data_IF_891895025567
#
_entry.id   IF_891895025567
#
_cell.length_a   1.000
_cell.length_b   1.000
_cell.length_c   1.000
_cell.angle_alpha   90.00
_cell.angle_beta   90.00
_cell.angle_gamma   90.00
#
_symmetry.space_group_name_H-M   'P 1'
#
loop_
_entity.id
_entity.type
_entity.pdbx_description
1 polymer ?
#
# COMPACT_ATOMS: atom_id res chain seq x y z
N UNK A 1 -11.68 -22.76 10.10
CA UNK A 1 -11.21 -21.81 8.93
C UNK A 1 -12.60 -20.84 9.03
N UNK A 2 -12.00 -19.69 9.28
CA UNK A 2 -12.75 -18.75 8.56
C UNK A 2 -11.91 -18.13 7.07
N UNK A 3 -12.92 -18.22 5.90
CA UNK A 3 -12.63 -17.76 4.59
C UNK A 3 -12.40 -16.39 4.91
N UNK A 4 -10.92 -16.17 4.93
CA UNK A 4 -10.63 -14.72 4.57
C UNK A 4 -10.25 -14.62 3.41
N UNK A 5 -11.67 -14.74 2.61
CA UNK A 5 -11.80 -14.09 0.88
C UNK A 5 -11.08 -12.96 1.13
N UNK A 6 -10.32 -12.98 0.27
CA UNK A 6 -9.62 -11.00 -0.04
C UNK A 6 -10.80 -10.74 -1.25
N UNK A 7 -10.56 -9.29 -1.12
CA UNK A 7 -11.90 -8.38 -2.17
C UNK A 7 -11.50 -8.61 -3.05
N UNK A 8 -12.18 -8.34 -4.38
CA UNK A 8 -11.94 -8.18 -6.07
C UNK A 8 -12.14 -6.95 -6.27
N UNK A 9 -11.44 -5.96 -7.18
CA UNK A 9 -12.12 -5.37 -7.75
C UNK A 9 -14.23 -5.08 -8.20
N UNK A 10 -14.69 -4.40 -8.48
CA UNK A 10 -16.13 -4.69 -8.84
C UNK A 10 -15.98 -4.74 -10.09
N UNK A 11 -17.32 -5.81 -10.61
CA UNK A 11 -17.46 -6.56 -11.80
C UNK A 11 -17.64 -5.33 -12.46
N UNK A 12 -17.25 -5.64 -14.02
CA UNK A 12 -16.96 -4.24 -15.14
C UNK A 12 -16.32 -3.06 -14.91
N UNK A 13 -15.59 -2.88 -13.75
CA UNK A 13 -15.11 -1.85 -13.60
C UNK A 13 -13.60 -1.65 -14.25
N UNK A 14 -13.43 -2.83 -14.77
CA UNK A 14 -12.21 -2.90 -15.95
C UNK A 14 -12.60 -3.15 -17.46
N UNK A 15 -13.74 -2.90 -17.88
CA UNK A 15 -14.47 -3.04 -18.55
C UNK A 15 -13.52 -2.47 -19.87
N UNK A 16 -13.73 -0.83 -19.99
CA UNK A 16 -13.34 0.36 -20.49
C UNK A 16 -11.91 0.19 -20.49
N UNK A 17 -10.90 -0.04 -19.76
CA UNK A 17 -9.27 0.52 -19.60
C UNK A 17 -9.31 -1.44 -20.22
N UNK A 18 -9.53 -2.18 -20.22
CA UNK A 18 -9.50 -3.55 -21.22
C UNK A 18 -10.27 -3.33 -22.26
N UNK A 19 -11.38 -2.80 -22.95
CA UNK A 19 -11.20 -2.30 -23.96
C UNK A 19 -10.47 -1.39 -25.20
N UNK A 20 -10.14 -0.48 -24.18
CA UNK A 20 -8.42 0.39 -24.26
C UNK A 20 -7.82 -0.19 -25.13
N UNK A 21 -7.28 -0.72 -24.05
CA UNK A 21 -5.58 -1.74 -24.70
C UNK A 21 -6.06 -2.38 -25.54
N UNK A 22 -7.12 -3.14 -25.86
CA UNK A 22 -7.85 -4.31 -27.10
C UNK A 22 -7.66 -3.12 -28.59
N UNK A 23 -8.19 -2.01 -28.19
CA UNK A 23 -8.04 -1.20 -29.43
C UNK A 23 -6.46 -0.62 -29.68
N UNK A 24 -5.38 -1.04 -28.87
CA UNK A 24 -4.44 0.14 -28.76
C UNK A 24 -3.66 1.16 -28.48
N UNK A 25 -4.68 2.14 -27.69
CA UNK A 25 -4.93 3.04 -26.47
C UNK A 25 -4.19 2.44 -25.55
N UNK A 26 -3.55 3.81 -24.84
CA UNK A 26 -3.58 3.95 -23.23
C UNK A 26 -4.93 4.43 -22.55
N UNK A 27 -5.12 3.31 -21.58
CA UNK A 27 -6.28 3.66 -20.89
C UNK A 27 -6.53 4.42 -20.32
N UNK A 28 -7.69 5.46 -20.28
CA UNK A 28 -7.75 6.36 -18.98
C UNK A 28 -8.01 5.67 -17.99
N UNK A 29 -7.46 5.84 -16.95
CA UNK A 29 -7.10 5.58 -15.40
C UNK A 29 -8.48 6.20 -14.60
N UNK A 30 -9.54 5.28 -13.65
CA UNK A 30 -10.54 5.75 -13.51
C UNK A 30 -9.96 4.63 -11.76
N UNK A 31 -10.44 6.25 -11.15
CA UNK A 31 -10.40 5.43 -9.54
C UNK A 31 -11.67 5.59 -8.55
N UNK A 32 -11.52 4.33 -8.00
CA UNK A 32 -13.13 4.09 -7.03
C UNK A 32 -12.56 4.15 -5.65
N UNK A 33 -13.58 4.21 -4.74
CA UNK A 33 -13.23 3.59 -3.34
C UNK A 33 -13.62 2.36 -2.99
N UNK A 34 -12.73 1.95 -2.30
CA UNK A 34 -12.16 0.69 -1.64
C UNK A 34 -12.42 0.52 -0.42
N UNK A 35 -13.41 0.61 0.24
CA UNK A 35 -14.27 -0.09 1.74
C UNK A 35 -13.65 -1.10 2.03
N UNK A 36 -14.17 -2.49 1.27
CA UNK A 36 -14.21 -3.81 1.35
C UNK A 36 -12.77 -4.36 1.94
N UNK A 37 -12.04 -3.21 0.85
CA UNK A 37 -10.30 -3.39 1.19
C UNK A 37 -9.77 -3.72 2.39
N UNK A 38 -9.99 -2.18 2.98
CA UNK A 38 -9.83 -1.94 4.70
C UNK A 38 -10.52 -2.49 5.92
N UNK A 39 -11.76 -3.03 5.27
CA UNK A 39 -12.70 -3.43 6.18
C UNK A 39 -12.05 -5.61 6.17
N UNK A 40 -11.40 -5.94 4.97
CA UNK A 40 -10.66 -6.78 5.19
C UNK A 40 -8.97 -6.68 5.43
N UNK A 41 -8.21 -5.65 5.14
CA UNK A 41 -7.25 -5.46 6.15
C UNK A 41 -6.96 -5.76 7.51
N UNK A 42 -8.45 -4.71 7.93
CA UNK A 42 -8.45 -4.56 9.72
C UNK A 42 -8.88 -6.52 10.03
N UNK A 43 -9.09 -6.85 9.46
CA UNK A 43 -9.57 -8.74 9.99
C UNK A 43 -7.99 -9.12 10.05
N UNK A 44 -7.74 -9.17 8.75
CA UNK A 44 -6.29 -9.84 7.68
C UNK A 44 -5.30 -9.54 9.05
N UNK A 45 -4.74 -8.42 8.83
CA UNK A 45 -3.52 -8.03 9.14
C UNK A 45 -3.35 -7.34 10.45
N UNK A 46 -4.32 -7.06 11.01
CA UNK A 46 -4.94 -5.61 11.79
C UNK A 46 -4.90 -6.17 13.58
N UNK A 47 -5.78 -7.81 12.88
CA UNK A 47 -6.76 -8.32 14.22
C UNK A 47 -5.48 -9.40 14.71
N UNK A 48 -5.44 -9.01 16.04
CA UNK A 48 -4.42 -9.99 16.68
C UNK A 48 -5.30 -11.78 17.07
N UNK A 49 -4.32 -12.56 16.12
CA UNK A 49 -4.76 -13.91 16.48
C UNK A 49 -5.47 -14.23 15.18
N UNK A 50 -5.57 -13.35 13.81
CA UNK A 50 -5.67 -13.67 12.62
C UNK A 50 -4.26 -14.56 11.81
N UNK A 51 -4.39 -15.31 11.25
CA UNK A 51 -3.30 -16.51 10.62
C UNK A 51 -2.42 -14.77 9.71
N UNK A 52 -2.75 -13.72 9.49
CA UNK A 52 -1.69 -13.16 8.95
C UNK A 52 -1.29 -11.67 9.27
N UNK A 53 -1.94 -11.33 10.85
CA UNK A 53 -1.76 -10.59 11.96
C UNK A 53 0.08 -10.52 11.37
N UNK A 54 0.08 -9.02 11.32
CA UNK A 54 1.66 -8.76 11.13
C UNK A 54 1.71 -7.35 12.66
N UNK A 55 2.43 -7.66 13.75
CA UNK A 55 2.74 -6.72 14.44
C UNK A 55 3.18 -5.29 14.32
N UNK A 56 3.69 -5.63 13.30
CA UNK A 56 4.69 -4.08 12.69
C UNK A 56 3.63 -3.29 12.31
N UNK A 57 2.36 -3.80 12.39
CA UNK A 57 1.21 -2.69 11.94
C UNK A 57 0.26 -2.76 13.20
N UNK A 58 0.68 -2.91 14.19
CA UNK A 58 -0.38 -2.82 15.48
C UNK A 58 -0.44 -0.83 15.50
N UNK A 59 0.51 -0.29 14.73
CA UNK A 59 0.51 1.20 15.08
C UNK A 59 -1.07 1.69 14.18
N UNK A 60 -1.07 1.01 13.06
CA UNK A 60 -1.90 1.50 12.41
C UNK A 60 -3.14 1.28 12.51
N UNK A 61 -3.78 -0.36 13.16
CA UNK A 61 -4.89 -0.49 13.87
C UNK A 61 -5.22 0.30 15.02
N UNK A 62 -4.22 1.01 15.89
CA UNK A 62 -4.46 1.84 16.87
C UNK A 62 -5.07 3.45 16.15
N UNK A 63 -4.30 3.78 15.29
CA UNK A 63 -4.38 5.30 14.85
C UNK A 63 -5.99 5.35 14.16
N UNK A 64 -6.15 4.00 13.33
CA UNK A 64 -7.71 3.74 12.89
C UNK A 64 -8.51 3.61 13.63
N UNK A 65 -8.69 3.17 15.04
CA UNK A 65 -9.56 2.98 15.93
C UNK A 65 -9.77 4.48 16.81
N UNK A 66 -8.25 5.29 16.98
CA UNK A 66 -8.26 6.68 17.35
C UNK A 66 -8.99 7.66 16.49
N UNK A 67 -9.38 6.99 15.36
CA UNK A 67 -9.84 8.10 14.45
C UNK A 67 -11.34 8.81 14.95
N UNK A 68 -11.64 10.37 15.16
CA UNK A 68 -12.51 10.69 15.48
C UNK A 68 -13.58 10.63 14.25
N UNK A 69 -15.01 11.08 15.13
CA UNK A 69 -15.92 10.36 13.66
C UNK A 69 -15.88 12.07 12.66
N UNK A 70 -15.83 11.53 11.62
CA UNK A 70 -15.78 12.51 10.15
C UNK A 70 -14.09 12.59 10.08
N UNK A 71 -13.28 12.06 10.88
CA UNK A 71 -11.72 11.84 10.31
C UNK A 71 -11.75 10.14 9.95
N UNK A 72 -10.31 10.09 9.17
CA UNK A 72 -10.06 9.06 8.79
C UNK A 72 -8.83 8.71 8.88
N UNK A 73 -7.39 7.49 9.03
CA UNK A 73 -6.69 7.61 9.16
C UNK A 73 -6.25 7.05 7.95
N UNK A 74 -6.53 5.91 7.38
CA UNK A 74 -6.07 4.97 5.94
C UNK A 74 -7.85 4.45 5.26
N UNK A 75 -7.67 4.94 4.17
CA UNK A 75 -8.40 4.68 3.17
C UNK A 75 -7.63 3.62 1.85
N UNK A 76 -8.22 3.02 1.10
CA UNK A 76 -8.20 2.41 -0.15
C UNK A 76 -8.94 2.37 -1.50
N UNK A 77 -8.31 2.62 -2.56
CA UNK A 77 -8.79 2.73 -3.92
C UNK A 77 -8.59 1.99 -4.55
N UNK A 78 -9.38 1.32 -5.68
CA UNK A 78 -9.18 0.71 -6.66
C UNK A 78 -8.56 1.57 -8.05
N UNK A 79 -7.72 1.01 -8.45
CA UNK A 79 -6.72 1.81 -9.77
C UNK A 79 -7.65 0.86 -11.25
N UNK A 80 -8.42 1.78 -12.65
CA UNK A 80 -8.38 0.70 -13.27
C UNK A 80 -7.42 0.13 -14.58
N UNK A 81 -6.57 0.80 -14.20
CA UNK A 81 -4.64 0.61 -14.69
C UNK A 81 -3.78 1.16 -14.05
N UNK A 82 -2.75 0.57 -13.88
CA UNK A 82 -1.42 0.86 -13.27
C UNK A 82 -1.09 2.09 -13.52
N UNK A 83 -0.76 2.47 -12.54
CA UNK A 83 0.24 4.07 -12.52
C UNK A 83 1.58 3.47 -13.80
N UNK A 84 1.82 4.62 -14.69
CA UNK A 84 3.58 4.02 -14.88
C UNK A 84 4.62 5.04 -14.31
N UNK A 85 5.59 4.57 -14.35
CA UNK A 85 7.07 5.28 -13.44
C UNK A 85 7.89 4.81 -14.22
N UNK A 86 8.53 5.59 -15.29
CA UNK A 86 9.19 5.74 -16.12
C UNK A 86 9.35 4.28 -17.13
N UNK A 87 10.14 3.15 -16.41
CA UNK A 87 10.12 1.83 -16.85
C UNK A 87 9.29 0.96 -16.31
N UNK A 88 8.19 1.00 -15.34
CA UNK A 88 7.99 0.48 -14.75
C UNK A 88 6.74 0.56 -14.36
N UNK A 89 5.65 -0.64 -13.88
CA UNK A 89 4.44 -0.54 -13.69
C UNK A 89 4.10 -0.25 -12.30
N UNK A 90 3.39 0.76 -11.88
CA UNK A 90 3.08 0.36 -10.00
C UNK A 90 1.81 -0.21 -10.03
N UNK A 91 1.60 -1.02 -9.38
CA UNK A 91 0.92 -1.79 -8.97
C UNK A 91 -0.05 -1.98 -7.73
N UNK A 92 0.60 -1.05 -6.81
CA UNK A 92 -0.04 -0.20 -5.00
C UNK A 92 1.16 0.92 -4.89
N UNK A 93 0.29 1.67 -4.14
CA UNK A 93 0.92 2.85 -4.02
C UNK A 93 0.45 3.22 -2.75
N UNK A 94 1.27 3.60 -1.34
CA UNK A 94 0.64 4.36 -0.33
C UNK A 94 0.51 5.61 -0.32
N UNK A 95 0.43 6.98 -0.11
CA UNK A 95 0.82 8.05 -0.05
C UNK A 95 0.07 8.77 1.19
N UNK A 96 1.20 9.85 1.55
CA UNK A 96 -0.29 10.44 2.51
C UNK A 96 -0.79 11.43 1.79
N UNK A 97 -2.12 11.65 2.06
CA UNK A 97 -2.84 12.58 1.24
C UNK A 97 -2.82 14.34 1.41
N UNK A 98 -1.89 14.90 0.75
CA UNK A 98 -1.40 16.44 1.18
C UNK A 98 -2.01 16.91 0.07
N UNK A 99 -2.95 18.18 0.08
CA UNK A 99 -3.12 18.69 -1.19
C UNK A 99 -2.46 19.78 -1.44
N UNK A 100 -1.61 20.18 -2.32
CA UNK A 100 0.05 21.24 -2.49
C UNK A 100 -0.90 22.06 -3.66
N UNK A 101 -2.07 21.99 -3.46
CA UNK A 101 -2.76 23.06 -4.66
C UNK A 101 -3.40 24.65 -3.60
N UNK A 102 -3.66 25.83 -3.96
CA UNK A 102 -4.43 26.29 -3.45
C UNK A 102 -5.66 26.94 -3.26
N UNK A 103 -6.24 27.72 -2.70
CA UNK A 103 -7.78 28.15 -2.86
C UNK A 103 -8.89 27.15 -3.35
N UNK A 104 -9.30 27.67 -4.21
CA UNK A 104 -10.61 26.52 -5.02
C UNK A 104 -9.77 25.24 -5.61
N UNK A 105 -8.72 24.84 -5.98
CA UNK A 105 -8.63 23.70 -6.56
C UNK A 105 -8.71 22.57 -5.42
N UNK A 106 -7.35 23.30 -3.69
CA UNK A 106 -7.89 22.55 -2.78
C UNK A 106 -9.05 22.24 -2.79
N UNK A 107 -9.70 22.71 -2.62
CA UNK A 107 -11.22 22.78 -2.21
C UNK A 107 -11.96 21.79 -2.64
N UNK A 108 -11.81 21.72 -4.20
CA UNK A 108 -12.12 20.65 -4.78
C UNK A 108 -11.49 19.26 -4.22
N UNK A 109 -10.13 19.26 -4.37
CA UNK A 109 -9.52 17.59 -4.06
C UNK A 109 -10.25 17.44 -2.80
N UNK A 110 -10.40 18.38 -1.86
CA UNK A 110 -10.78 18.05 -0.18
C UNK A 110 -11.98 17.46 -0.65
N UNK A 111 -13.10 18.19 -1.46
CA UNK A 111 -14.18 17.88 -1.46
C UNK A 111 -15.02 16.48 -2.50
N UNK A 112 -13.34 15.83 -3.53
CA UNK A 112 -13.36 15.01 -3.71
C UNK A 112 -13.33 13.65 -2.76
N UNK A 113 -12.68 13.91 -1.79
CA UNK A 113 -11.73 12.79 -1.01
C UNK A 113 -12.84 12.51 -0.03
N UNK A 114 -14.04 13.63 0.50
CA UNK A 114 -15.01 13.37 1.36
C UNK A 114 -16.32 12.77 0.89
N UNK A 115 -16.61 13.16 -0.57
CA UNK A 115 -17.76 12.49 -1.52
C UNK A 115 -17.26 11.08 -1.69
N UNK A 116 -15.95 10.53 -1.68
CA UNK A 116 -15.47 8.90 -2.00
C UNK A 116 -15.43 8.48 -0.59
N UNK A 117 -14.92 9.11 0.26
CA UNK A 117 -14.57 8.40 1.78
C UNK A 117 -15.36 8.36 3.05
N UNK A 118 -15.97 9.87 2.80
CA UNK A 118 -16.89 10.32 3.86
C UNK A 118 -15.99 11.46 4.85
N UNK A 119 -14.94 11.13 4.35
CA UNK A 119 -13.88 12.06 5.32
C UNK A 119 -12.64 12.24 4.43
N UNK A 120 -11.85 12.97 4.98
CA UNK A 120 -10.63 13.28 4.59
C UNK A 120 -9.76 12.77 4.75
N UNK A 121 -8.90 11.40 4.18
CA UNK A 121 -7.81 10.63 4.64
C UNK A 121 -6.66 10.91 4.95
N UNK A 122 -5.53 10.45 5.91
CA UNK A 122 -4.54 11.02 6.27
C UNK A 122 -3.59 10.19 5.39
N UNK A 123 -3.88 8.74 5.29
CA UNK A 123 -3.00 7.43 3.73
C UNK A 123 -3.89 7.26 3.03
N UNK A 124 -3.82 6.93 1.95
CA UNK A 124 -4.45 6.52 0.62
C UNK A 124 -3.55 5.50 0.13
N UNK A 125 -4.11 4.15 0.08
CA UNK A 125 -3.64 3.13 -0.89
C UNK A 125 -4.09 3.15 -1.96
N UNK A 126 -3.44 3.20 -3.20
CA UNK A 126 -4.19 2.58 -4.49
C UNK A 126 -3.83 1.58 -4.44
N UNK A 127 -4.82 0.63 -5.17
CA UNK A 127 -4.11 -0.88 -5.85
C UNK A 127 -5.06 -0.78 -7.50
N UNK A 128 -4.00 -1.48 -8.46
CA UNK A 128 -3.93 -1.60 -9.74
C UNK A 128 -4.96 -2.60 -9.53
N UNK A 129 -6.67 -2.01 -9.89
CA UNK A 129 -7.48 -3.15 -10.61
C UNK A 129 -7.21 -5.00 -11.21
N UNK A 130 -6.74 -3.96 -12.64
CA UNK A 130 -5.96 -5.20 -13.28
C UNK A 130 -4.74 -6.29 -12.83
N UNK A 131 -4.09 -6.15 -12.12
CA UNK A 131 -3.17 -6.96 -11.47
C UNK A 131 -4.01 -7.63 -10.02
N UNK A 132 -4.66 -7.27 -9.31
CA UNK A 132 -5.69 -7.67 -8.52
C UNK A 132 -7.13 -8.38 -8.79
N UNK A 133 -7.27 -8.71 -10.07
CA UNK A 133 -8.26 -9.50 -10.53
C UNK A 133 -7.76 -10.81 -11.06
N UNK A 134 -6.35 -10.92 -11.16
CA UNK A 134 -5.54 -11.91 -11.94
C UNK A 134 -4.66 -12.60 -11.21
N UNK A 135 -4.00 -11.72 -9.83
CA UNK A 135 -3.26 -12.25 -8.74
C UNK A 135 -3.84 -13.26 -7.80
N UNK A 136 -2.77 -13.64 -7.43
CA UNK A 136 -3.34 -15.45 -6.29
C UNK A 136 -3.51 -14.14 -4.97
N UNK A 137 -4.45 -15.23 -4.22
CA UNK A 137 -4.50 -14.46 -3.30
C UNK A 137 -3.13 -14.32 -2.05
N UNK A 138 -2.05 -14.62 -2.31
CA UNK A 138 -1.01 -14.57 -1.84
C UNK A 138 -0.09 -12.89 -2.32
N UNK A 139 -0.35 -13.41 -3.83
CA UNK A 139 0.46 -11.88 -4.74
C UNK A 139 -0.35 -10.85 -3.93
N UNK A 140 -1.35 -11.26 -3.48
CA UNK A 140 -2.23 -9.94 -3.38
C UNK A 140 -2.01 -9.47 -1.84
N UNK A 141 -2.32 -10.69 -0.92
CA UNK A 141 -1.76 -10.29 0.77
C UNK A 141 -0.29 -9.47 0.62
N UNK A 142 0.52 -10.40 0.31
CA UNK A 142 2.14 -9.80 -0.24
C UNK A 142 2.21 -7.57 -0.58
N UNK A 143 1.16 -7.21 -2.02
CA UNK A 143 1.04 -6.14 -2.04
C UNK A 143 0.54 -5.23 -1.12
N UNK A 144 -0.94 -5.87 -0.87
CA UNK A 144 -1.01 -4.66 0.32
C UNK A 144 -0.52 -4.76 1.99
N UNK A 145 0.05 -6.02 2.09
CA UNK A 145 1.19 -5.84 3.44
C UNK A 145 2.32 -4.81 3.20
N UNK A 146 2.83 -4.77 2.06
CA UNK A 146 4.01 -4.57 1.38
C UNK A 146 3.69 -2.40 1.74
N UNK A 147 2.63 -2.21 1.12
CA UNK A 147 1.92 -0.83 1.25
C UNK A 147 1.28 -0.56 2.44
N UNK A 148 0.71 -1.25 3.30
CA UNK A 148 1.35 -0.48 4.62
C UNK A 148 2.47 -0.62 5.49
N UNK A 149 3.60 -0.95 5.06
CA UNK A 149 4.74 -0.96 5.59
C UNK A 149 5.43 -0.08 5.16
N UNK A 150 4.64 0.99 3.98
CA UNK A 150 4.87 2.25 3.92
C UNK A 150 4.11 3.42 5.11
N UNK A 151 3.47 2.94 5.84
CA UNK A 151 3.03 4.01 7.40
C UNK A 151 3.99 3.44 8.23
N UNK A 152 5.14 3.99 8.86
CA UNK A 152 5.71 4.01 9.64
C UNK A 152 5.45 4.70 11.01
N UNK A 153 6.25 4.54 12.07
CA UNK A 153 6.50 5.35 13.40
C UNK A 153 7.72 6.15 13.30
N UNK A 154 7.88 7.44 13.65
CA UNK A 154 9.12 8.17 14.31
C UNK A 154 9.14 7.46 15.65
N UNK A 155 10.90 7.24 15.39
CA UNK A 155 11.34 6.35 16.35
C UNK A 155 12.62 7.93 17.13
N UNK A 156 13.04 7.85 18.26
CA UNK A 156 14.08 8.34 18.72
C UNK A 156 15.59 8.27 18.87
N UNK A 157 16.48 8.44 19.40
CA UNK A 157 18.16 7.79 19.28
C UNK A 157 18.16 6.63 19.73
N UNK A 158 17.60 6.28 20.49
CA UNK A 158 17.06 5.04 21.34
C UNK A 158 16.58 3.78 20.66
N UNK A 159 15.51 4.28 19.66
CA UNK A 159 14.65 3.20 18.64
C UNK A 159 13.30 3.09 19.10
N UNK A 160 13.01 3.85 20.17
CA UNK A 160 11.68 3.76 20.97
C UNK A 160 10.41 4.62 20.29
N UNK A 161 9.38 4.27 19.72
CA UNK A 161 8.13 5.28 19.24
C UNK A 161 7.72 6.22 20.24
N UNK A 162 8.10 7.33 19.21
CA UNK A 162 7.81 8.60 19.40
C UNK A 162 5.99 8.98 19.59
N UNK A 163 5.59 9.42 20.34
CA UNK A 163 4.12 9.64 20.82
C UNK A 163 3.99 11.32 20.98
N UNK A 164 3.19 11.63 20.39
CA UNK A 164 1.87 12.60 20.80
C UNK A 164 2.18 13.54 22.06
N UNK A 165 2.20 14.25 22.57
CA UNK A 165 1.85 14.53 23.46
C UNK A 165 0.80 15.06 24.13
N UNK A 166 0.10 15.17 22.69
CA UNK A 166 -1.40 15.85 22.77
C UNK A 166 -2.17 14.66 22.79
N UNK A 167 -2.40 13.74 22.04
CA UNK A 167 -3.03 12.07 21.57
C UNK A 167 -2.97 11.37 22.35
N UNK A 168 -1.29 11.29 22.93
CA UNK A 168 -1.16 9.76 23.38
C UNK A 168 -0.74 8.62 22.16
N UNK A 169 -1.03 9.11 20.94
CA UNK A 169 -0.66 8.38 19.71
C UNK A 169 0.55 8.17 19.05
N UNK A 170 0.91 7.28 18.61
CA UNK A 170 2.45 7.34 17.65
C UNK A 170 2.14 8.26 16.84
N UNK A 171 3.13 9.01 16.46
CA UNK A 171 3.72 9.77 15.67
C UNK A 171 4.16 9.08 14.26
N UNK A 172 3.48 9.18 13.10
CA UNK A 172 3.80 8.48 12.20
C UNK A 172 4.27 9.44 11.03
N UNK A 173 4.66 9.08 10.14
CA UNK A 173 5.57 9.16 8.79
C UNK A 173 5.47 7.84 7.54
N UNK A 174 5.21 8.48 6.54
CA UNK A 174 5.44 7.93 5.01
C UNK A 174 6.98 7.30 4.98
N UNK A 175 7.13 5.98 4.84
CA UNK A 175 8.96 5.26 4.81
C UNK A 175 8.58 4.82 3.25
N UNK A 176 10.21 5.16 3.03
CA UNK A 176 10.49 4.35 1.81
C UNK A 176 10.91 2.98 1.96
N UNK A 177 11.11 2.57 0.91
CA UNK A 177 12.19 1.12 1.43
C UNK A 177 13.56 0.96 1.64
N UNK A 178 13.72 -0.32 2.45
CA UNK A 178 14.93 -0.06 3.54
C UNK A 178 16.19 -0.43 2.24
N UNK A 179 15.93 -0.73 1.28
CA UNK A 179 17.35 -1.06 0.56
C UNK A 179 16.77 -0.27 -1.02
N UNK A 180 17.71 0.53 -1.47
CA UNK A 180 17.65 0.86 -3.05
C UNK A 180 19.00 0.79 -3.51
N UNK A 181 19.28 -0.51 -4.76
CA UNK A 181 20.79 -0.66 -5.09
C UNK A 181 20.57 -1.28 -6.52
N UNK A 182 21.56 -0.49 -7.70
CA UNK A 182 22.02 -0.76 -8.89
C UNK A 182 22.42 -2.11 -8.48
N UNK A 183 22.47 -3.05 -9.58
CA UNK A 183 23.01 -4.65 -9.60
C UNK A 183 24.49 -4.38 -9.70
N UNK A 184 24.90 -3.38 -11.05
CA UNK A 184 25.98 -3.29 -11.13
C UNK A 184 26.91 -2.63 -10.39
N UNK A 185 26.40 -1.80 -9.63
CA UNK A 185 27.16 -0.85 -8.09
C UNK A 185 27.55 -1.98 -7.18
N UNK A 186 26.43 -3.51 -7.14
CA UNK A 186 26.83 -4.60 -5.91
C UNK A 186 27.74 -5.25 -6.53
N UNK A 187 27.65 -5.82 -7.75
CA UNK A 187 28.96 -6.72 -8.39
C UNK A 187 30.27 -5.64 -8.70
N UNK A 188 30.49 -5.03 -8.62
CA UNK A 188 31.55 -3.95 -8.93
C UNK A 188 32.29 -3.67 -7.08
N UNK A 189 31.36 -3.64 -6.07
CA UNK A 189 31.81 -2.30 -5.10
C UNK A 189 31.43 -3.61 -3.71
N UNK A 190 30.87 -4.43 -4.26
CA UNK A 190 29.96 -5.00 -3.21
C UNK A 190 29.02 -4.39 -2.52
N UNK A 191 28.26 -5.78 -1.91
CA UNK A 191 26.72 -5.37 -0.83
C UNK A 191 26.92 -3.61 -0.04
N UNK A 192 26.03 -3.21 0.27
CA UNK A 192 25.97 -2.26 1.15
C UNK A 192 25.70 -3.29 2.54
N UNK A 193 25.77 -2.59 3.87
CA UNK A 193 24.85 -3.19 5.07
C UNK A 193 23.51 -3.83 5.07
N UNK A 194 22.58 -2.95 4.40
CA UNK A 194 21.24 -3.05 3.95
C UNK A 194 21.06 -4.30 2.60
N UNK A 195 21.71 -3.70 1.68
CA UNK A 195 21.86 -5.19 0.93
C UNK A 195 21.91 -6.14 1.16
N UNK A 196 23.26 -6.77 2.49
CA UNK A 196 23.64 -7.87 2.47
C UNK A 196 22.93 -8.51 3.84
N UNK A 197 21.97 -7.69 4.38
CA UNK A 197 21.00 -7.54 5.24
C UNK A 197 20.01 -8.41 4.46
N UNK A 198 19.69 -7.73 3.77
CA UNK A 198 18.29 -8.48 2.76
C UNK A 198 19.02 -9.27 2.32
N UNK A 199 20.01 -9.72 1.40
CA UNK A 199 20.11 -10.90 0.71
C UNK A 199 19.76 -11.96 1.88
N UNK A 200 20.60 -11.89 2.97
CA UNK A 200 20.78 -12.68 4.42
C UNK A 200 19.66 -12.66 4.74
N UNK A 201 18.28 -12.16 4.52
CA UNK A 201 16.86 -12.47 4.78
C UNK A 201 16.17 -13.53 4.11
N UNK A 202 16.55 -13.40 2.22
CA UNK A 202 16.43 -13.51 1.34
C UNK A 202 16.69 -15.30 1.16
N UNK A 203 17.82 -15.51 1.70
CA UNK A 203 18.15 -16.55 1.96
C UNK A 203 17.70 -18.06 2.55
N UNK A 204 16.88 -16.65 3.71
CA UNK A 204 16.27 -18.19 4.71
C UNK A 204 14.63 -18.02 4.10
N UNK A 205 14.23 -19.65 4.76
CA UNK A 205 12.66 -19.77 4.46
C UNK A 205 11.63 -18.82 5.15
N UNK A 206 11.07 -18.12 4.17
CA UNK A 206 9.64 -17.21 4.48
C UNK A 206 8.87 -17.92 6.06
N UNK A 207 8.15 -16.81 6.85
CA UNK A 207 7.14 -17.43 7.68
C UNK A 207 6.02 -17.79 7.09
N UNK A 208 5.75 -17.32 5.73
CA UNK A 208 4.51 -17.76 5.07
C UNK A 208 4.77 -18.70 4.17
N UNK A 209 5.10 -19.99 4.09
CA UNK A 209 5.37 -20.47 3.10
C UNK A 209 3.89 -20.59 2.29
N UNK A 210 4.64 -20.81 0.93
CA UNK A 210 3.94 -21.10 -0.13
C UNK A 210 4.19 -19.66 -1.09
N UNK A 211 4.90 -18.35 -1.18
CA UNK A 211 4.98 -17.24 -1.43
C UNK A 211 6.25 -17.15 -2.57
N UNK A 212 6.02 -16.89 -3.82
CA UNK A 212 6.79 -16.68 -5.11
C UNK A 212 6.35 -15.41 -5.07
N UNK A 213 7.49 -14.33 -4.38
CA UNK A 213 7.33 -12.82 -3.94
C UNK A 213 7.87 -12.78 -5.49
N UNK A 214 7.74 -12.73 -6.84
CA UNK A 214 8.02 -12.39 -7.99
C UNK A 214 8.65 -10.84 -7.92
N UNK A 215 8.13 -9.94 -6.92
CA UNK A 215 8.00 -8.27 -7.34
C UNK A 215 8.17 -8.05 -5.94
N UNK A 216 9.25 -7.51 -5.50
CA UNK A 216 9.52 -6.61 -5.20
C UNK A 216 8.93 -5.26 -5.37
N UNK A 217 8.33 -4.02 -4.68
CA UNK A 217 8.25 -2.62 -4.32
C UNK A 217 6.76 -2.41 -5.47
N UNK A 218 5.83 -3.28 -5.72
CA UNK A 218 4.30 -3.23 -6.00
C UNK A 218 4.58 -2.47 -7.90
N UNK A 219 5.83 -2.28 -8.10
CA UNK A 219 6.08 -2.26 -9.33
C UNK A 219 7.10 -3.36 -10.29
N UNK A 220 6.04 -3.46 -11.37
CA UNK A 220 6.83 -4.26 -12.60
C UNK A 220 7.81 -3.41 -13.58
N UNK A 221 8.91 -3.80 -13.77
CA UNK A 221 9.88 -3.69 -15.06
C UNK A 221 9.52 -3.81 -15.99
N UNK A 222 8.75 -3.03 -17.07
CA UNK A 222 9.04 -3.24 -18.66
C UNK A 222 9.86 -3.21 -19.09
N UNK A 223 10.14 -4.58 -19.66
CA UNK A 223 11.63 -4.37 -20.69
C UNK A 223 11.24 -4.40 -22.13
#
# INVERSE_FOLDING_TARGET
>A
MTDLVRPFPPVNFLDQAKADLESGLDPVVELIPAPEVLAWVKRTFLTIGSPLYNPEHEHIADLIDAAKEGTGFLTFAWASAPAKNKNSLVLGQCERVAFRAGGWQKARQEQQMREWFGFTPTYLITLDASYCETATDREFCALVDHELCHIGVERDEDGEMITSNVTGLPKHRLVNHDVEEFFDTVRRWGASEGTQRLANIANTAPFVLDAEVERGCGAVVIK
#
